data_IF_828988626727
#
_entry.id   IF_828988626727
#
_cell.length_a   1.000
_cell.length_b   1.000
_cell.length_c   1.000
_cell.angle_alpha   90.00
_cell.angle_beta   90.00
_cell.angle_gamma   90.00
#
_symmetry.space_group_name_H-M   'P 1'
#
loop_
_entity.id
_entity.type
_entity.pdbx_description
1 polymer ?
#
# COMPACT_ATOMS: atom_id res chain seq x y z
N UNK A 1 -10.53 -6.93 -17.43
CA UNK A 1 -10.89 -5.85 -17.14
C UNK A 1 -9.86 -4.90 -16.09
N UNK A 2 -9.56 -3.62 -16.30
CA UNK A 2 -8.86 -2.85 -15.39
C UNK A 2 -9.51 -2.52 -13.93
N UNK A 3 -9.47 -2.76 -12.76
CA UNK A 3 -9.82 -2.77 -11.36
C UNK A 3 -8.67 -1.61 -10.92
N UNK A 4 -10.35 -0.92 -10.34
CA UNK A 4 -9.99 0.20 -9.69
C UNK A 4 -9.32 -0.69 -8.05
N UNK A 5 -8.23 0.18 -7.18
CA UNK A 5 -8.08 0.08 -5.93
C UNK A 5 -8.98 0.29 -5.09
N UNK A 6 -9.18 -0.10 -3.87
CA UNK A 6 -10.30 0.49 -2.68
C UNK A 6 -10.38 1.75 -2.61
N UNK A 7 -11.49 2.22 -2.09
CA UNK A 7 -12.05 3.91 -1.64
C UNK A 7 -10.36 4.21 -1.21
N UNK A 8 -10.27 5.59 -1.21
CA UNK A 8 -9.12 6.52 -0.25
C UNK A 8 -9.50 6.34 1.20
N UNK A 9 -10.56 6.50 1.10
CA UNK A 9 -11.19 6.80 2.41
C UNK A 9 -11.51 5.46 3.00
N UNK A 10 -10.91 4.21 2.68
CA UNK A 10 -11.05 3.03 3.51
C UNK A 10 -10.05 3.42 4.48
N UNK A 11 -10.08 2.68 5.91
CA UNK A 11 -9.52 2.37 6.67
C UNK A 11 -9.14 1.47 7.32
N UNK A 12 -7.50 1.20 7.59
CA UNK A 12 -7.13 0.23 8.35
C UNK A 12 -6.52 0.56 9.65
N UNK A 13 -7.17 0.02 11.02
CA UNK A 13 -5.74 0.50 12.57
C UNK A 13 -6.01 1.84 12.76
N UNK A 14 -6.85 2.74 12.33
CA UNK A 14 -6.59 4.28 12.36
C UNK A 14 -6.22 4.90 11.32
N UNK A 15 -5.53 3.99 10.08
CA UNK A 15 -4.94 4.62 9.19
C UNK A 15 -5.55 5.10 7.38
N UNK A 16 -6.09 5.98 7.38
CA UNK A 16 -6.96 6.39 6.15
C UNK A 16 -5.76 5.91 4.71
N UNK A 17 -6.47 5.64 3.76
CA UNK A 17 -5.68 5.56 2.61
C UNK A 17 -4.52 4.33 2.64
N UNK A 18 -3.79 3.92 3.66
CA UNK A 18 -3.41 2.38 4.22
C UNK A 18 -3.84 0.87 3.14
N UNK A 19 -5.14 0.89 3.53
CA UNK A 19 -5.40 -0.03 2.54
C UNK A 19 -5.61 -0.15 1.07
N UNK A 20 -6.15 0.89 0.69
CA UNK A 20 -5.57 1.89 -0.70
C UNK A 20 -4.27 1.11 -1.74
N UNK A 21 -3.42 1.67 -0.75
CA UNK A 21 -1.86 1.76 -1.20
C UNK A 21 -1.87 -0.48 -0.77
N UNK A 22 -2.23 -0.52 -0.18
CA UNK A 22 -1.96 -2.16 -0.25
C UNK A 22 -2.52 -3.40 -1.07
N UNK A 23 -4.22 -2.99 -1.63
CA UNK A 23 -4.69 -3.12 -2.47
C UNK A 23 -3.79 -2.59 -4.24
N UNK A 24 -3.66 -1.56 -4.36
CA UNK A 24 -2.71 -1.08 -5.36
C UNK A 24 -1.86 -2.29 -5.56
N UNK A 25 -0.90 -2.61 -4.72
CA UNK A 25 0.11 -3.33 -4.78
C UNK A 25 -0.34 -4.55 -5.31
N UNK A 26 -1.14 -5.28 -4.29
CA UNK A 26 -1.68 -6.71 -4.85
C UNK A 26 -2.45 -6.65 -6.36
N UNK A 27 -3.61 -5.59 -6.80
CA UNK A 27 -3.61 -5.70 -7.69
C UNK A 27 -2.47 -5.60 -9.34
N UNK A 28 -1.85 -4.76 -8.89
CA UNK A 28 -0.39 -5.14 -10.03
C UNK A 28 0.38 -6.09 -9.80
N UNK A 29 0.64 -6.92 -8.76
CA UNK A 29 0.65 -7.92 -8.76
C UNK A 29 0.05 -8.91 -9.28
N UNK A 30 -1.04 -9.01 -9.43
CA UNK A 30 -2.38 -9.69 -10.43
C UNK A 30 -1.92 -9.78 -11.90
N UNK A 31 -1.39 -8.18 -12.26
CA UNK A 31 -1.60 -7.69 -13.18
C UNK A 31 -3.29 -7.16 -13.29
N UNK A 32 -3.51 -6.43 -12.62
CA UNK A 32 -5.16 -6.03 -12.92
C UNK A 32 -5.11 -4.61 -12.88
N UNK A 33 -4.00 -3.94 -12.23
CA UNK A 33 -4.32 -2.58 -11.91
C UNK A 33 -3.96 -2.03 -12.90
N UNK A 34 -4.55 -0.97 -12.84
CA UNK A 34 -5.22 0.27 -14.27
C UNK A 34 -3.38 0.82 -14.19
N UNK A 35 -3.43 1.47 -15.64
CA UNK A 35 -1.93 1.64 -16.07
C UNK A 35 -1.50 3.24 -15.33
N UNK A 36 -2.71 3.67 -15.36
CA UNK A 36 -2.47 5.36 -15.31
C UNK A 36 -1.67 5.22 -13.36
N UNK A 37 -2.05 4.25 -12.62
CA UNK A 37 -1.68 4.06 -11.41
C UNK A 37 -0.24 3.56 -11.56
N UNK A 38 0.50 2.96 -11.85
CA UNK A 38 1.84 2.19 -12.77
C UNK A 38 2.78 3.48 -12.12
N UNK A 39 2.80 4.66 -12.54
CA UNK A 39 3.66 5.79 -12.35
C UNK A 39 3.72 6.16 -11.53
N UNK A 40 2.87 6.03 -10.12
CA UNK A 40 2.85 7.16 -9.03
C UNK A 40 2.88 5.33 -8.02
N UNK A 41 3.01 4.10 -8.41
CA UNK A 41 3.14 3.43 -7.40
C UNK A 41 4.47 3.32 -6.65
N UNK A 42 3.84 3.88 -5.12
CA UNK A 42 5.62 3.52 -4.25
C UNK A 42 6.70 5.49 -4.83
N UNK A 43 5.68 6.04 -5.63
CA UNK A 43 6.95 7.37 -5.80
C UNK A 43 6.78 8.83 -4.93
N UNK A 44 7.50 8.87 -4.69
CA UNK A 44 8.01 9.60 -3.47
C UNK A 44 7.05 11.13 -3.14
N UNK A 45 6.80 11.39 -4.35
CA UNK A 45 5.74 12.38 -4.72
C UNK A 45 4.07 12.14 -4.82
N UNK A 46 4.17 10.73 -4.35
CA UNK A 46 2.06 9.89 -4.52
C UNK A 46 2.04 10.07 -3.27
N UNK A 47 0.99 9.66 -3.05
CA UNK A 47 0.08 9.21 -1.34
C UNK A 47 0.36 8.10 -1.25
N UNK A 48 1.12 7.10 -2.02
CA UNK A 48 1.70 5.95 -1.39
C UNK A 48 2.88 5.81 -1.12
N UNK A 49 4.23 7.02 -1.54
CA UNK A 49 5.30 7.41 -1.07
C UNK A 49 5.21 8.74 0.54
N UNK A 50 3.89 9.17 0.34
CA UNK A 50 3.57 9.76 1.79
C UNK A 50 3.19 8.95 2.84
N UNK A 51 2.86 8.00 2.42
CA UNK A 51 1.99 6.88 3.47
C UNK A 51 2.94 6.19 3.99
N UNK A 52 4.61 5.25 3.24
CA UNK A 52 5.61 4.82 3.29
C UNK A 52 6.37 6.12 4.39
N UNK A 53 6.42 7.01 3.75
CA UNK A 53 7.42 7.59 4.72
C UNK A 53 6.96 8.30 5.69
N UNK A 54 5.64 8.65 6.45
CA UNK A 54 4.96 8.85 7.53
C UNK A 54 4.98 7.06 8.15
N UNK A 55 5.14 6.18 7.98
CA UNK A 55 5.50 5.01 8.68
C UNK A 55 6.92 4.27 8.63
N UNK A 56 7.72 5.34 7.95
CA UNK A 56 9.34 5.12 7.93
C UNK A 56 9.63 3.75 7.23
N UNK A 57 8.98 3.30 6.60
CA UNK A 57 9.26 1.91 5.56
C UNK A 57 9.15 1.87 4.00
N UNK A 58 10.32 1.65 3.74
CA UNK A 58 10.66 1.29 2.25
C UNK A 58 9.62 0.78 1.79
N UNK A 59 8.67 1.36 0.02
CA UNK A 59 8.20 0.87 -0.56
C UNK A 59 8.34 -0.23 -1.09
N UNK A 60 9.95 -0.75 -1.59
CA UNK A 60 9.87 -2.28 -1.87
C UNK A 60 9.94 -3.17 -0.77
N UNK A 61 10.08 -2.73 0.71
CA UNK A 61 10.12 -3.74 1.67
C UNK A 61 8.50 -3.94 1.78
N UNK A 62 7.73 -2.98 2.02
CA UNK A 62 6.43 -3.11 2.17
C UNK A 62 5.68 -3.71 1.12
N UNK A 63 6.09 -3.72 -0.35
CA UNK A 63 5.71 -4.64 -1.30
C UNK A 63 5.56 -5.91 -1.10
N UNK A 64 6.93 -6.10 -0.53
CA UNK A 64 7.48 -7.53 -0.65
C UNK A 64 6.60 -8.11 0.55
N UNK A 65 6.50 -7.41 1.34
CA UNK A 65 5.88 -8.00 2.85
C UNK A 65 3.99 -8.42 2.17
N UNK A 66 3.73 -7.46 1.80
CA UNK A 66 2.67 -7.88 1.03
C UNK A 66 1.91 -8.83 0.25
N UNK A 67 2.72 -9.09 -0.79
CA UNK A 67 2.98 -10.08 -1.59
C UNK A 67 3.16 -11.36 -1.03
N UNK A 68 3.71 -11.48 0.75
CA UNK A 68 3.44 -12.26 1.41
C UNK A 68 2.05 -12.81 1.76
N UNK A 69 0.91 -11.92 1.59
CA UNK A 69 0.20 -12.19 2.12
C UNK A 69 -0.58 -11.99 3.11
N UNK A 70 -1.91 -11.79 3.95
CA UNK A 70 -2.19 -11.23 5.17
C UNK A 70 -3.00 -10.33 5.35
N UNK A 71 -4.01 -9.77 6.20
CA UNK A 71 -4.41 -8.72 6.35
C UNK A 71 -4.03 -7.26 6.17
N UNK A 72 -4.91 -6.47 6.12
CA UNK A 72 -4.36 -5.16 5.81
C UNK A 72 -3.75 -4.52 7.70
N UNK A 73 -4.38 -5.23 8.61
CA UNK A 73 -4.20 -5.08 9.85
C UNK A 73 -2.68 -5.75 10.27
N UNK A 74 -2.66 -7.14 9.98
CA UNK A 74 -1.29 -7.89 9.89
C UNK A 74 0.12 -6.87 9.36
N UNK A 75 0.06 -6.57 8.14
CA UNK A 75 0.90 -5.51 7.15
C UNK A 75 0.90 -4.31 7.87
N UNK A 76 -0.20 -3.40 8.43
CA UNK A 76 0.20 -2.45 9.46
C UNK A 76 0.80 -2.74 10.59
N UNK A 77 0.47 -3.77 11.48
CA UNK A 77 1.42 -4.38 12.43
C UNK A 77 2.44 -4.28 12.27
N UNK A 78 3.06 -4.67 11.34
CA UNK A 78 4.44 -5.44 11.05
C UNK A 78 5.24 -3.94 10.45
N UNK A 79 4.44 -2.60 9.40
CA UNK A 79 4.84 -1.59 9.53
C UNK A 79 4.97 -0.98 10.60
N UNK A 80 4.45 -0.43 12.17
CA UNK A 80 4.75 -0.32 13.22
C UNK A 80 6.00 -1.39 14.09
N UNK A 81 6.15 -2.38 13.28
CA UNK A 81 6.96 -3.04 14.28
C UNK A 81 8.74 -2.73 13.13
N UNK A 82 8.50 -2.45 12.04
CA UNK A 82 9.54 -2.21 11.08
C UNK A 82 9.92 -0.72 10.84
N UNK A 83 8.82 0.19 11.17
CA UNK A 83 8.89 1.55 11.38
C UNK A 83 8.51 2.21 12.15
N UNK A 84 7.41 2.88 12.27
CA UNK A 84 7.20 3.99 13.00
C UNK A 84 5.50 3.93 13.40
N UNK A 85 5.27 3.74 14.65
CA UNK A 85 3.51 4.23 15.12
C UNK A 85 2.95 5.50 15.34
#
# INVERSE_FOLDING_TARGET
MATYPKSPNEMTGGMIYFPRMLDKIRLHAGGELHEDYHKNLGAKRAADGACCNFLRVGYADLRDRVLQGGTDEEILEWCFENGRR
#
